data_IF_358095133754
#
_entry.id   IF_358095133754
#
_cell.length_a   1.000
_cell.length_b   1.000
_cell.length_c   1.000
_cell.angle_alpha   90.00
_cell.angle_beta   90.00
_cell.angle_gamma   90.00
#
_symmetry.space_group_name_H-M   'P 1'
#
loop_
_entity.id
_entity.type
_entity.pdbx_description
1 polymer ?
#
# COMPACT_ATOMS: atom_id res chain seq x y z
N UNK A 1 10.71 17.50 -28.61
CA UNK A 1 12.08 17.64 -28.20
C UNK A 1 12.28 16.22 -27.30
N UNK A 2 13.00 15.55 -27.70
CA UNK A 2 13.26 13.99 -27.31
C UNK A 2 14.84 13.95 -26.57
N UNK A 3 14.66 13.68 -25.27
CA UNK A 3 15.51 13.85 -24.19
C UNK A 3 16.16 12.78 -24.33
N UNK A 4 17.90 11.90 -24.34
CA UNK A 4 18.82 11.14 -23.97
C UNK A 4 18.60 10.56 -22.46
N UNK A 5 17.90 9.41 -22.20
CA UNK A 5 17.86 8.89 -21.02
C UNK A 5 18.50 7.66 -20.53
N UNK A 6 19.48 7.57 -19.95
CA UNK A 6 20.29 6.58 -19.38
C UNK A 6 19.55 4.97 -19.36
N UNK A 7 20.15 4.66 -20.49
CA UNK A 7 19.65 3.00 -20.54
C UNK A 7 18.51 2.43 -19.35
N UNK A 8 19.59 2.16 -18.70
CA UNK A 8 19.42 1.29 -17.12
C UNK A 8 18.58 2.19 -16.21
N UNK A 9 18.03 3.14 -16.21
CA UNK A 9 17.10 4.05 -15.97
C UNK A 9 15.81 3.77 -16.77
N UNK A 10 15.94 3.83 -18.41
CA UNK A 10 14.67 3.25 -18.70
C UNK A 10 14.02 1.74 -18.66
N UNK A 11 15.40 1.09 -18.44
CA UNK A 11 14.40 -0.22 -17.94
C UNK A 11 14.05 -0.56 -16.69
N UNK A 12 14.55 0.50 -15.94
CA UNK A 12 14.02 0.55 -13.99
C UNK A 12 12.68 0.96 -14.13
N UNK A 13 12.87 2.07 -15.26
CA UNK A 13 10.89 2.79 -15.38
C UNK A 13 10.45 2.21 -16.04
N UNK A 14 10.99 0.92 -16.49
CA UNK A 14 9.91 0.09 -17.51
C UNK A 14 9.92 -0.63 -15.98
N UNK A 15 10.20 -1.14 -14.96
CA UNK A 15 9.88 -2.71 -14.58
C UNK A 15 9.23 -2.00 -13.53
N UNK A 16 9.23 -0.72 -12.90
CA UNK A 16 8.53 0.17 -11.93
C UNK A 16 7.09 0.27 -12.75
N UNK A 17 6.89 0.75 -13.80
CA UNK A 17 5.75 1.02 -14.25
C UNK A 17 4.88 -0.63 -14.33
N UNK A 18 5.39 -1.36 -14.77
CA UNK A 18 4.84 -3.24 -14.63
C UNK A 18 4.38 -3.39 -13.35
N UNK A 19 5.28 -2.57 -12.20
CA UNK A 19 4.79 -3.19 -10.87
C UNK A 19 3.28 -2.47 -10.70
N UNK A 20 3.03 -1.36 -10.63
CA UNK A 20 2.14 -0.32 -10.97
C UNK A 20 0.98 -0.98 -11.16
N UNK A 21 1.27 -0.94 -12.92
CA UNK A 21 0.22 -1.84 -13.58
C UNK A 21 -0.19 -3.48 -12.83
N UNK A 22 0.67 -3.66 -12.83
CA UNK A 22 0.53 -5.33 -12.04
C UNK A 22 -0.48 -4.97 -10.68
N UNK A 23 -0.26 -4.19 -9.90
CA UNK A 23 -1.20 -4.05 -8.71
C UNK A 23 -2.72 -3.48 -8.87
N UNK A 24 -2.47 -2.51 -10.15
CA UNK A 24 -4.09 -1.76 -10.62
C UNK A 24 -4.36 -2.81 -11.27
N UNK A 25 -4.32 -3.74 -11.67
CA UNK A 25 -4.76 -4.68 -12.49
C UNK A 25 -5.48 -5.44 -11.25
N UNK A 26 -4.69 -5.95 -10.47
CA UNK A 26 -5.21 -6.61 -8.95
C UNK A 26 -6.47 -6.12 -8.82
N UNK A 27 -6.43 -4.75 -8.10
CA UNK A 27 -7.11 -3.97 -7.43
C UNK A 27 -8.47 -3.73 -8.34
N UNK A 28 -7.95 -3.66 -9.41
CA UNK A 28 -9.43 -4.03 -10.75
C UNK A 28 -10.00 -5.42 -10.63
N UNK A 29 -9.46 -6.51 -10.69
CA UNK A 29 -9.69 -8.02 -10.26
C UNK A 29 -10.54 -8.12 -9.03
N UNK A 30 -10.36 -7.62 -8.07
CA UNK A 30 -10.90 -7.28 -6.39
C UNK A 30 -12.27 -6.60 -6.59
N UNK A 31 -12.15 -5.91 -7.35
CA UNK A 31 -13.53 -4.77 -7.42
C UNK A 31 -12.86 -3.31 -6.35
N UNK A 32 -11.53 -3.52 -5.93
CA UNK A 32 -11.49 -2.36 -5.34
C UNK A 32 -11.02 -1.11 -6.23
N UNK A 33 -10.70 0.53 -5.18
CA UNK A 33 -10.04 1.05 -5.85
C UNK A 33 -8.62 1.26 -5.45
N UNK A 34 -7.21 1.91 -6.09
CA UNK A 34 -6.32 1.64 -5.54
C UNK A 34 -6.10 2.08 -4.29
N UNK A 35 -6.62 3.15 -4.11
CA UNK A 35 -6.60 3.38 -2.70
C UNK A 35 -7.37 3.01 -1.73
N UNK A 36 -8.51 2.29 -1.97
CA UNK A 36 -9.11 0.97 -0.84
C UNK A 36 -8.31 0.26 -0.48
N UNK A 37 -7.60 -0.44 -1.41
CA UNK A 37 -6.62 -1.20 -1.66
C UNK A 37 -5.78 -1.10 -0.25
N UNK A 38 -5.13 0.48 -1.04
CA UNK A 38 -3.63 0.35 0.12
C UNK A 38 -4.41 1.21 1.62
N UNK A 39 -5.24 1.26 1.59
CA UNK A 39 -6.02 1.43 3.10
C UNK A 39 -6.22 0.50 3.82
N UNK A 40 -6.84 -0.84 3.25
CA UNK A 40 -7.21 -2.15 4.03
C UNK A 40 -5.61 -2.98 3.83
N UNK A 41 -4.96 -2.89 3.22
CA UNK A 41 -3.38 -3.17 3.14
C UNK A 41 -3.21 -2.46 4.95
N UNK A 42 -2.53 -1.28 4.98
CA UNK A 42 -2.16 -0.08 5.90
C UNK A 42 -2.72 -0.92 7.18
N UNK A 43 -4.35 -1.23 7.11
CA UNK A 43 -4.47 -1.48 8.49
C UNK A 43 -4.19 -2.86 8.71
N UNK A 44 -4.29 -3.76 8.22
CA UNK A 44 -3.77 -5.11 7.54
C UNK A 44 -2.09 -4.90 8.99
N UNK A 45 -1.15 -4.19 8.07
CA UNK A 45 -0.08 -4.49 9.10
C UNK A 45 -0.20 -3.65 9.92
N UNK A 46 -0.82 -2.32 9.97
CA UNK A 46 -0.21 -1.83 11.28
C UNK A 46 -1.22 -1.84 12.46
N UNK A 47 -2.48 -2.77 12.16
CA UNK A 47 -3.34 -3.45 13.09
C UNK A 47 -4.71 -2.54 13.29
N UNK A 48 -5.38 -2.85 13.63
CA UNK A 48 -7.15 -2.05 14.16
C UNK A 48 -6.51 -1.31 15.59
N UNK A 49 -7.14 -0.14 14.96
CA UNK A 49 -6.93 0.93 16.14
C UNK A 49 -5.89 1.92 15.41
N UNK A 50 -5.72 1.74 14.44
CA UNK A 50 -4.68 2.79 13.32
C UNK A 50 -5.33 4.07 13.36
N UNK A 51 -4.81 5.05 13.36
CA UNK A 51 -5.39 6.29 12.55
C UNK A 51 -5.04 6.45 11.64
N UNK A 52 -5.95 7.42 10.74
CA UNK A 52 -5.71 7.98 9.56
C UNK A 52 -4.26 8.84 9.22
N UNK A 53 -3.74 9.49 10.04
CA UNK A 53 -2.30 10.20 10.04
C UNK A 53 -1.52 8.81 9.99
N UNK A 54 -1.70 7.44 10.93
CA UNK A 54 -0.89 6.81 10.57
C UNK A 54 -0.52 5.84 8.74
N UNK A 55 -2.27 5.97 8.87
CA UNK A 55 -2.83 5.49 7.68
C UNK A 55 -1.91 6.04 6.18
N UNK A 56 -1.96 7.87 6.43
CA UNK A 56 -1.22 8.46 5.12
C UNK A 56 0.27 7.78 5.31
N UNK A 57 0.76 8.05 6.15
CA UNK A 57 2.57 8.42 6.53
C UNK A 57 2.96 6.73 5.96
N UNK A 58 1.97 6.02 6.31
CA UNK A 58 2.40 4.51 5.78
C UNK A 58 2.36 4.18 4.46
N UNK A 59 1.37 4.90 3.73
CA UNK A 59 0.96 4.58 2.37
C UNK A 59 1.44 5.86 1.57
N UNK A 60 1.74 7.04 2.42
CA UNK A 60 2.54 7.66 1.48
C UNK A 60 1.39 8.93 0.54
N UNK A 61 -0.09 7.98 0.62
CA UNK A 61 -0.85 8.96 -0.04
C UNK A 61 -1.38 10.61 0.65
N UNK A 62 -2.23 11.01 -0.14
CA UNK A 62 -2.14 12.54 0.23
C UNK A 62 -3.40 12.26 1.48
N UNK A 63 -3.41 13.43 2.19
CA UNK A 63 -4.55 13.16 3.23
C UNK A 63 -5.79 13.31 2.62
N UNK A 64 -6.16 14.41 1.36
CA UNK A 64 -7.47 13.93 1.30
C UNK A 64 -7.77 13.01 0.70
N UNK A 65 -7.18 12.13 -0.58
CA UNK A 65 -7.57 10.62 -0.70
C UNK A 65 -7.50 9.60 0.34
N UNK A 66 -6.80 9.73 1.62
CA UNK A 66 -7.25 8.80 2.86
C UNK A 66 -8.70 8.76 3.42
N UNK A 67 -8.79 10.36 3.64
CA UNK A 67 -10.41 10.94 4.18
C UNK A 67 -11.78 10.08 3.26
N UNK A 68 -11.44 10.52 2.04
CA UNK A 68 -12.49 9.86 0.89
C UNK A 68 -12.31 8.76 0.83
N UNK A 69 -10.93 7.73 0.81
CA UNK A 69 -11.51 6.62 0.72
C UNK A 69 -12.08 5.77 2.01
N UNK A 70 -11.43 6.56 3.22
CA UNK A 70 -11.58 5.70 4.15
C UNK A 70 -13.23 5.96 4.48
N UNK A 71 -13.64 6.95 4.43
CA UNK A 71 -15.05 7.49 4.63
C UNK A 71 -16.03 6.86 3.77
N UNK A 72 -15.40 5.79 2.54
CA UNK A 72 -16.19 5.23 1.49
C UNK A 72 -16.40 4.02 2.22
N UNK A 73 -15.11 3.26 2.97
CA UNK A 73 -14.83 2.43 3.43
C UNK A 73 -15.70 2.02 4.85
N UNK A 74 -15.87 3.29 5.10
CA UNK A 74 -16.91 3.54 6.66
C UNK A 74 -18.51 2.86 6.23
N UNK A 75 -19.06 3.66 4.97
CA UNK A 75 -20.05 4.12 4.23
C UNK A 75 -20.51 2.32 4.43
N UNK A 76 -19.72 1.73 3.15
CA UNK A 76 -19.81 0.64 3.04
C UNK A 76 -19.96 -0.48 3.99
N UNK A 77 -19.41 -0.40 5.42
CA UNK A 77 -19.46 -1.03 6.21
C UNK A 77 -18.56 -2.09 6.43
N UNK A 78 -16.93 -1.51 6.17
CA UNK A 78 -15.77 -2.55 5.94
C UNK A 78 -15.13 -1.83 7.30
N UNK A 79 -15.24 -0.68 7.58
CA UNK A 79 -14.13 0.15 8.47
C UNK A 79 -15.31 0.76 9.43
N UNK A 80 -15.01 0.92 10.31
CA UNK A 80 -15.63 2.15 11.55
C UNK A 80 -14.51 2.46 12.70
N UNK A 81 -15.03 3.60 12.70
CA UNK A 81 -14.57 4.74 13.79
C UNK A 81 -14.69 4.85 15.07
N UNK A 82 -13.84 4.89 15.93
CA UNK A 82 -13.74 4.80 17.00
C UNK A 82 -13.10 6.29 17.67
N UNK A 83 -13.59 7.09 18.59
CA UNK A 83 -12.78 8.29 19.48
C UNK A 83 -11.57 7.34 20.06
N UNK A 84 -10.17 8.12 20.01
CA UNK A 84 -9.34 7.90 20.17
C UNK A 84 -8.97 9.37 21.03
N UNK A 85 -7.43 9.44 21.23
CA UNK A 85 -7.45 10.74 22.00
C UNK A 85 -7.41 11.95 21.13
N UNK A 86 -7.88 13.28 21.65
CA UNK A 86 -8.03 14.38 21.25
C UNK A 86 -9.44 14.02 19.94
N UNK A 87 -8.83 14.78 18.30
CA UNK A 87 -9.79 14.72 17.57
C UNK A 87 -9.39 13.78 16.73
N UNK A 88 -8.83 12.49 17.33
CA UNK A 88 -8.11 11.62 16.62
C UNK A 88 -9.23 10.57 16.62
N UNK A 89 -9.36 10.09 15.24
CA UNK A 89 -10.03 8.50 15.09
C UNK A 89 -9.13 7.23 14.73
N UNK A 90 -9.68 6.48 15.56
CA UNK A 90 -9.04 5.13 15.20
C UNK A 90 -9.80 3.87 14.43
N UNK A 91 -9.43 3.48 13.89
CA UNK A 91 -10.15 2.53 12.59
C UNK A 91 -9.63 1.31 12.97
N UNK A 92 -10.63 0.27 12.63
CA UNK A 92 -11.25 -0.97 12.94
C UNK A 92 -11.97 -1.38 11.71
N UNK A 93 -11.35 -2.56 11.33
CA UNK A 93 -12.39 -3.42 10.25
C UNK A 93 -13.51 -3.93 11.14
N UNK A 94 -14.23 -4.16 10.47
CA UNK A 94 -15.78 -4.37 10.91
C UNK A 94 -15.64 -6.00 10.79
N UNK A 95 -16.81 -7.28 10.91
CA UNK A 95 -16.61 -8.55 10.38
C UNK A 95 -16.78 -8.61 8.97
N UNK A 96 -17.20 -7.72 8.21
CA UNK A 96 -17.62 -7.51 6.87
C UNK A 96 -15.90 -7.25 6.38
N UNK A 97 -15.43 -6.40 6.97
CA UNK A 97 -14.11 -5.66 6.41
C UNK A 97 -13.27 -6.84 6.64
N UNK A 98 -12.62 -7.51 7.53
CA UNK A 98 -12.28 -8.74 8.16
C UNK A 98 -12.38 -9.83 7.14
N UNK A 99 -13.52 -10.45 6.99
CA UNK A 99 -13.94 -11.30 5.64
C UNK A 99 -13.44 -10.79 4.28
N UNK A 100 -13.26 -9.35 4.38
CA UNK A 100 -12.98 -9.17 2.73
C UNK A 100 -11.42 -9.14 3.02
N UNK A 101 -10.56 -8.53 3.62
CA UNK A 101 -9.11 -8.29 4.21
C UNK A 101 -8.59 -9.99 4.06
N UNK A 102 -9.11 -11.07 4.45
CA UNK A 102 -9.22 -12.26 4.46
C UNK A 102 -9.21 -12.82 2.99
N UNK A 103 -9.85 -12.59 2.15
CA UNK A 103 -10.59 -12.89 0.98
C UNK A 103 -9.52 -12.35 -0.09
N UNK A 104 -9.11 -10.88 -0.20
CA UNK A 104 -9.01 -10.26 -1.33
C UNK A 104 -7.17 -9.35 -1.04
N UNK A 105 -7.46 -9.21 0.42
CA UNK A 105 -5.67 -8.66 0.53
C UNK A 105 -5.13 -9.45 1.21
N UNK A 106 -5.04 -10.37 1.77
CA UNK A 106 -3.98 -11.27 2.77
C UNK A 106 -3.18 -12.06 2.18
N UNK A 107 -4.34 -12.79 0.64
CA UNK A 107 -3.07 -13.27 -0.05
C UNK A 107 -2.29 -12.92 -0.82
N UNK A 108 -2.78 -11.57 -1.18
CA UNK A 108 -1.64 -11.16 -1.85
C UNK A 108 -0.19 -10.99 -1.05
N UNK A 109 -0.11 -10.31 -0.07
CA UNK A 109 0.33 -10.04 1.17
C UNK A 109 1.50 -11.28 1.43
N UNK A 110 0.59 -12.20 1.70
CA UNK A 110 1.23 -13.84 1.33
C UNK A 110 2.22 -14.12 0.05
N UNK A 111 1.83 -13.80 -0.41
CA UNK A 111 2.42 -13.94 -1.91
C UNK A 111 3.85 -13.19 -1.78
N UNK A 112 3.44 -11.71 -1.72
CA UNK A 112 4.55 -10.94 -1.49
C UNK A 112 5.41 -11.61 -0.75
N UNK A 113 5.23 -11.69 0.99
CA UNK A 113 6.24 -11.76 1.33
C UNK A 113 6.97 -13.40 0.94
N UNK A 114 6.29 -14.34 0.15
CA UNK A 114 7.14 -15.28 -0.13
C UNK A 114 8.09 -14.99 -1.49
N UNK A 115 7.80 -14.42 -2.25
CA UNK A 115 8.83 -13.85 -3.23
C UNK A 115 10.33 -13.52 -2.41
N UNK A 116 10.10 -12.73 -1.45
CA UNK A 116 11.06 -11.83 -0.48
C UNK A 116 11.95 -13.12 0.80
N UNK A 117 11.22 -14.17 0.64
CA UNK A 117 11.30 -15.22 1.30
C UNK A 117 12.46 -16.00 0.86
N UNK A 118 11.91 -16.19 -0.80
CA UNK A 118 12.14 -17.14 -1.70
C UNK A 118 13.90 -15.99 -2.06
N UNK A 119 13.94 -15.00 -1.61
CA UNK A 119 15.22 -13.83 -2.47
C UNK A 119 16.37 -14.53 -0.91
N UNK A 120 17.49 -14.43 -1.42
CA UNK A 120 18.69 -14.52 -0.29
C UNK A 120 19.15 -13.86 0.87
N UNK A 121 19.69 -13.96 1.82
CA UNK A 121 19.97 -12.12 2.76
C UNK A 121 21.16 -11.18 1.64
N UNK A 122 21.17 -11.82 0.81
CA UNK A 122 22.45 -10.82 0.33
C UNK A 122 21.60 -9.93 -0.56
N UNK A 123 20.17 -10.75 -1.28
CA UNK A 123 19.72 -9.99 -2.47
C UNK A 123 18.63 -9.04 -1.50
N UNK A 124 18.10 -9.45 -0.43
CA UNK A 124 17.28 -8.40 1.00
C UNK A 124 18.08 -6.60 1.09
N UNK A 125 19.84 -7.40 0.86
CA UNK A 125 20.26 -6.37 1.84
C UNK A 125 20.70 -5.68 0.19
N UNK A 126 21.17 -5.91 -0.92
CA UNK A 126 20.70 -5.39 -2.31
C UNK A 126 19.79 -4.78 -2.49
N UNK A 127 18.82 -4.91 -2.62
CA UNK A 127 17.65 -4.28 -3.27
C UNK A 127 17.54 -3.12 -2.53
N UNK A 128 17.26 -3.28 -0.65
CA UNK A 128 17.21 -1.99 -0.25
C UNK A 128 17.99 -1.18 -0.29
N UNK A 129 19.60 -1.60 -0.23
CA UNK A 129 20.78 -0.51 -0.52
C UNK A 129 20.98 0.31 -1.49
N UNK A 130 20.32 -0.42 -2.69
CA UNK A 130 20.15 0.05 -4.15
C UNK A 130 18.79 1.07 -4.41
N UNK A 131 18.07 0.98 -3.88
CA UNK A 131 16.78 1.59 -3.85
C UNK A 131 16.60 2.56 -2.92
N UNK A 132 17.18 2.30 -2.06
CA UNK A 132 17.82 3.90 -0.84
C UNK A 132 18.35 4.65 -1.62
N UNK A 133 19.69 4.28 -2.31
CA UNK A 133 20.60 4.89 -2.87
C UNK A 133 19.77 6.17 -3.79
N UNK A 134 19.29 5.82 -4.89
CA UNK A 134 18.42 5.79 -5.63
C UNK A 134 17.29 6.89 -5.19
N UNK A 135 16.46 6.49 -4.17
CA UNK A 135 15.89 7.57 -3.40
C UNK A 135 16.51 8.86 -2.41
N UNK A 136 17.42 8.63 -1.98
CA UNK A 136 18.03 9.74 -1.07
C UNK A 136 19.32 10.62 -2.12
N UNK A 137 19.36 9.65 -3.66
CA UNK A 137 19.94 10.83 -4.33
C UNK A 137 19.48 12.33 -4.85
N UNK A 138 18.29 11.96 -4.40
CA UNK A 138 17.29 13.29 -4.43
C UNK A 138 17.36 14.26 -3.66
N UNK A 139 17.63 14.14 -2.52
CA UNK A 139 17.51 14.88 -1.28
C UNK A 139 18.88 15.56 -1.11
#
# INVERSE_FOLDING_TARGET
>A
MKFEKHPVLQEFDRLNNAIDELYHEICLMQGLSDSAYAILQAILVLGNGCTQTEIYKYTLLNKQTVNSSAKKLNQDGVIEFHAGVGRELKIYLTAKGEALVREKILPIEQAENKVFEEMTEKEHQEILRLVEKYLTSFL
#
